data_IF_519187837302
#
_entry.id   IF_519187837302
#
_cell.length_a   1.000
_cell.length_b   1.000
_cell.length_c   1.000
_cell.angle_alpha   90.00
_cell.angle_beta   90.00
_cell.angle_gamma   90.00
#
_symmetry.space_group_name_H-M   'P 1'
#
loop_
_entity.id
_entity.type
_entity.pdbx_description
1 polymer ?
#
# COMPACT_ATOMS: atom_id res chain seq x y z
N UNK A 1 -8.54 10.33 7.72
CA UNK A 1 -8.04 11.15 8.88
C UNK A 1 -6.63 11.49 8.45
N UNK A 2 -5.98 11.01 8.50
CA UNK A 2 -4.23 11.87 7.86
C UNK A 2 -4.13 11.92 6.97
N UNK A 3 -5.29 11.17 5.82
CA UNK A 3 -5.42 11.82 4.51
C UNK A 3 -5.78 12.98 4.30
N UNK A 4 -6.77 13.80 4.97
CA UNK A 4 -7.64 14.65 5.10
C UNK A 4 -6.58 16.42 5.40
N UNK A 5 -6.59 17.24 3.93
CA UNK A 5 -6.35 18.30 4.50
C UNK A 5 -5.57 19.44 5.53
N UNK A 6 -6.56 18.91 6.83
CA UNK A 6 -6.63 19.29 7.80
C UNK A 6 -5.42 18.75 9.00
N UNK A 7 -5.16 17.63 8.51
CA UNK A 7 -3.78 16.73 9.00
C UNK A 7 -3.14 16.87 7.85
N UNK A 8 -2.41 17.80 6.97
CA UNK A 8 -1.58 17.80 6.32
C UNK A 8 -1.72 16.57 4.93
N UNK A 9 -2.84 16.00 5.24
CA UNK A 9 -2.68 14.88 4.33
C UNK A 9 -2.69 15.44 2.67
N UNK A 10 -2.88 14.55 1.84
CA UNK A 10 -3.19 15.03 -0.01
C UNK A 10 -4.43 15.84 0.24
N UNK A 11 -5.69 15.14 0.90
CA UNK A 11 -6.85 16.18 1.15
C UNK A 11 -7.80 15.46 0.00
N UNK A 12 -7.60 14.10 -0.48
CA UNK A 12 -8.29 13.34 -1.02
C UNK A 12 -9.05 12.39 -0.39
N UNK A 13 -10.53 12.34 -1.49
CA UNK A 13 -11.87 11.52 -1.08
C UNK A 13 -10.87 9.90 -1.84
N UNK A 14 -10.68 9.06 -0.60
CA UNK A 14 -10.49 7.58 -1.12
C UNK A 14 -11.42 7.25 -2.05
N UNK A 15 -12.08 7.15 -1.99
CA UNK A 15 -13.12 6.90 -3.12
C UNK A 15 -13.64 7.18 -4.69
N UNK A 16 -12.81 8.26 -5.04
CA UNK A 16 -13.52 9.10 -5.47
C UNK A 16 -14.56 9.85 -5.60
N UNK A 17 -15.05 9.92 -6.96
CA UNK A 17 -16.36 10.11 -7.46
C UNK A 17 -16.79 9.92 -8.58
N UNK A 18 -16.95 8.69 -8.87
CA UNK A 18 -17.48 8.00 -10.35
C UNK A 18 -18.79 8.83 -11.09
N UNK A 19 -19.57 9.64 -10.00
CA UNK A 19 -20.59 10.10 -10.65
C UNK A 19 -20.35 11.61 -11.19
N UNK A 20 -19.03 12.23 -11.07
CA UNK A 20 -17.92 13.46 -11.22
C UNK A 20 -16.96 12.90 -12.25
N UNK A 21 -17.11 13.16 -13.77
CA UNK A 21 -16.00 12.73 -14.62
C UNK A 21 -14.64 13.89 -13.80
N UNK A 22 -13.85 12.73 -14.10
CA UNK A 22 -12.19 12.95 -13.70
C UNK A 22 -11.98 13.20 -12.48
N UNK A 23 -12.67 12.58 -11.15
CA UNK A 23 -12.10 12.29 -9.88
C UNK A 23 -11.66 11.08 -9.46
N UNK A 24 -11.02 10.81 -9.52
CA UNK A 24 -10.11 8.89 -9.29
C UNK A 24 -10.31 8.84 -7.86
N UNK A 25 -10.42 7.33 -8.27
CA UNK A 25 -10.20 6.76 -6.30
C UNK A 25 -8.39 6.64 -6.02
N UNK A 26 -8.68 7.36 -4.86
CA UNK A 26 -7.15 7.01 -4.03
C UNK A 26 -6.53 5.75 -4.64
N UNK A 27 -5.12 5.87 -4.46
CA UNK A 27 -4.46 4.41 -5.10
C UNK A 27 -3.99 4.08 -3.31
N UNK A 28 -3.95 2.75 -3.14
CA UNK A 28 -3.34 2.27 -1.63
C UNK A 28 -2.33 1.04 -1.80
N UNK A 29 -1.14 0.92 -1.79
CA UNK A 29 -0.07 0.13 -2.08
C UNK A 29 -0.02 -0.59 -0.95
N UNK A 30 0.22 -1.81 -0.82
CA UNK A 30 0.60 -2.48 0.01
C UNK A 30 1.88 -3.50 0.08
N UNK A 31 2.88 -3.49 0.95
CA UNK A 31 3.99 -4.88 0.97
C UNK A 31 3.77 -5.28 1.44
N UNK A 32 3.67 -6.35 1.19
CA UNK A 32 3.40 -7.65 1.56
C UNK A 32 1.99 -8.52 1.32
N UNK A 33 2.03 -9.90 1.28
CA UNK A 33 1.00 -10.46 1.31
C UNK A 33 0.20 -11.52 2.19
N UNK A 34 0.71 -11.30 3.52
CA UNK A 34 0.17 -12.36 4.84
C UNK A 34 -1.29 -11.55 4.68
N UNK A 35 -1.93 -11.85 6.12
CA UNK A 35 -3.16 -11.87 6.54
C UNK A 35 -3.55 -10.52 6.93
N UNK A 36 -2.61 -9.54 7.42
CA UNK A 36 -2.55 -8.40 7.51
C UNK A 36 -3.01 -7.23 6.25
N UNK A 37 -2.11 -8.03 4.75
CA UNK A 37 -2.35 -7.69 3.61
C UNK A 37 -4.03 -7.90 3.08
N UNK A 38 -4.05 -8.73 3.57
CA UNK A 38 -5.72 -9.31 2.90
C UNK A 38 -6.50 -8.24 4.05
N UNK A 39 -6.35 -8.18 5.10
CA UNK A 39 -7.29 -7.02 6.04
C UNK A 39 -7.22 -5.67 5.16
N UNK A 40 -5.84 -5.26 5.30
CA UNK A 40 -6.03 -4.00 4.22
C UNK A 40 -6.72 -3.43 3.08
N UNK A 41 -5.91 -4.86 2.44
CA UNK A 41 -6.80 -4.62 1.11
C UNK A 41 -8.47 -4.43 0.93
N UNK A 42 -9.04 -5.80 2.00
CA UNK A 42 -10.28 -5.65 1.69
C UNK A 42 -11.19 -4.35 2.61
N UNK A 43 -10.70 -3.44 3.41
CA UNK A 43 -10.49 -2.56 3.66
C UNK A 43 -10.22 -1.33 2.34
N UNK A 44 -9.19 -1.32 1.53
CA UNK A 44 -9.19 -0.26 0.81
C UNK A 44 -10.38 -0.57 -0.47
N UNK A 45 -10.98 -1.86 -0.93
CA UNK A 45 -11.68 -2.02 -1.55
C UNK A 45 -13.14 -1.42 -1.14
N UNK A 46 -13.40 -1.53 0.55
CA UNK A 46 -14.19 -1.33 0.70
C UNK A 46 -14.53 0.13 0.47
N UNK A 47 -13.71 1.11 0.43
CA UNK A 47 -13.57 2.32 0.22
C UNK A 47 -13.11 2.69 -0.75
N UNK A 48 -13.44 1.30 -2.27
CA UNK A 48 -13.76 2.08 -3.75
C UNK A 48 -12.45 2.37 -4.03
N UNK A 49 -11.28 2.33 -3.08
CA UNK A 49 -9.67 2.69 -3.33
C UNK A 49 -9.12 1.33 -4.53
N UNK A 50 -8.47 2.35 -5.49
CA UNK A 50 -7.60 1.07 -5.99
C UNK A 50 -6.25 0.25 -5.29
N UNK A 51 -6.62 -0.70 -5.36
CA UNK A 51 -5.50 -1.84 -4.68
C UNK A 51 -4.04 -2.32 -5.55
N UNK A 52 -3.14 -2.15 -5.15
CA UNK A 52 -2.06 -2.56 -5.16
C UNK A 52 -1.10 -3.53 -3.99
N UNK A 53 -1.28 -4.94 -4.67
CA UNK A 53 -0.41 -5.87 -3.23
C UNK A 53 0.83 -6.18 -3.75
N UNK A 54 2.36 -5.78 -3.28
CA UNK A 54 3.35 -5.98 -3.98
C UNK A 54 3.51 -7.00 -3.13
N UNK A 55 4.16 -8.70 -3.46
CA UNK A 55 4.33 -9.80 -2.95
C UNK A 55 5.53 -10.18 -3.67
N UNK A 56 6.25 -10.95 -2.80
CA UNK A 56 7.75 -12.06 -3.25
C UNK A 56 7.50 -13.41 -3.73
N UNK A 57 6.91 -13.77 -2.92
CA UNK A 57 6.36 -15.25 -2.81
C UNK A 57 5.67 -15.77 -4.06
N UNK A 58 5.86 -16.47 -5.39
CA UNK A 58 5.37 -16.87 -6.26
C UNK A 58 3.75 -17.73 -5.87
N UNK A 59 3.35 -18.73 -5.40
CA UNK A 59 2.74 -19.32 -4.73
C UNK A 59 1.50 -18.29 -3.82
N UNK A 60 1.63 -17.38 -3.09
CA UNK A 60 1.41 -16.63 -2.35
C UNK A 60 1.01 -15.38 -3.47
N UNK A 61 1.36 -14.94 -4.51
CA UNK A 61 0.79 -13.98 -5.47
C UNK A 61 -0.17 -14.44 -6.29
N UNK A 62 -0.08 -16.00 -6.89
CA UNK A 62 -0.87 -16.89 -7.45
C UNK A 62 -2.37 -17.12 -6.31
N UNK A 63 -2.06 -17.37 -4.90
CA UNK A 63 -3.29 -17.47 -4.36
C UNK A 63 -4.11 -15.70 -4.17
N UNK A 64 -3.60 -15.26 -3.85
CA UNK A 64 -3.75 -13.04 -3.99
C UNK A 64 -4.61 -13.27 -5.04
N UNK A 65 -4.17 -13.28 -6.55
CA UNK A 65 -4.71 -13.40 -7.35
C UNK A 65 -6.25 -14.12 -7.88
N UNK A 66 -6.14 -14.73 -7.41
CA UNK A 66 -7.22 -15.94 -6.83
C UNK A 66 -8.51 -15.80 -5.81
N UNK A 67 -7.95 -15.41 -5.07
CA UNK A 67 -8.48 -14.61 -3.63
C UNK A 67 -9.63 -13.30 -4.19
N UNK A 68 -8.72 -12.52 -4.28
CA UNK A 68 -9.37 -11.21 -5.21
C UNK A 68 -9.89 -10.97 -6.72
N UNK A 69 -10.04 -12.45 -7.26
CA UNK A 69 -10.87 -12.17 -8.66
C UNK A 69 -11.55 -11.04 -8.46
N UNK A 70 -11.64 -10.80 -9.61
CA UNK A 70 -13.04 -10.16 -10.23
C UNK A 70 -12.95 -8.71 -9.32
N UNK A 71 -12.04 -7.91 -8.45
CA UNK A 71 -11.85 -7.28 -7.44
C UNK A 71 -11.16 -6.31 -8.24
N UNK A 72 -10.88 -4.88 -7.33
CA UNK A 72 -10.03 -3.94 -8.51
C UNK A 72 -8.32 -3.84 -7.64
N UNK A 73 -7.84 -5.09 -7.76
CA UNK A 73 -6.78 -5.31 -6.96
C UNK A 73 -5.30 -6.12 -8.18
N UNK A 74 -5.07 -5.09 -8.07
CA UNK A 74 -3.21 -5.80 -8.97
C UNK A 74 -2.70 -6.28 -7.69
N UNK A 75 -1.86 -7.40 -8.05
CA UNK A 75 -1.00 -8.76 -7.20
C UNK A 75 0.36 -8.33 -8.09
N UNK A 76 1.64 -7.29 -7.73
CA UNK A 76 2.77 -7.42 -8.51
C UNK A 76 3.81 -7.94 -7.71
N UNK A 77 4.37 -8.63 -8.50
CA UNK A 77 5.75 -9.48 -7.62
C UNK A 77 6.51 -8.44 -7.49
N UNK A 78 7.71 -8.68 -5.98
CA UNK A 78 8.31 -7.50 -5.57
C UNK A 78 9.71 -7.84 -6.83
N UNK A 79 10.16 -6.58 -6.74
CA UNK A 79 11.75 -5.94 -6.88
C UNK A 79 11.80 -4.68 -6.74
N UNK A 80 12.95 -3.93 -6.52
CA UNK A 80 13.21 -3.00 -6.39
C UNK A 80 12.48 -1.85 -6.96
N UNK A 81 12.37 -1.94 -8.81
CA UNK A 81 11.79 -1.13 -9.54
C UNK A 81 10.08 -1.03 -9.22
N UNK A 82 9.98 -2.35 -9.22
CA UNK A 82 8.34 -2.19 -9.20
C UNK A 82 7.83 -1.45 -7.58
N UNK A 83 8.29 -2.03 -6.73
CA UNK A 83 8.53 -1.25 -5.34
C UNK A 83 8.86 0.29 -5.39
N UNK A 84 9.99 0.79 -5.70
CA UNK A 84 9.83 2.24 -5.91
C UNK A 84 8.74 2.87 -6.86
N UNK A 85 8.40 2.19 -7.61
CA UNK A 85 7.35 2.80 -8.96
C UNK A 85 5.88 2.80 -8.52
N UNK A 86 5.43 1.78 -7.36
CA UNK A 86 4.43 1.67 -6.82
C UNK A 86 4.38 2.66 -5.66
N UNK A 87 5.29 2.79 -5.09
CA UNK A 87 5.54 3.73 -3.67
C UNK A 87 5.26 5.52 -3.91
N UNK A 88 6.21 5.46 -5.51
CA UNK A 88 5.76 6.98 -5.97
C UNK A 88 4.41 7.43 -6.19
N UNK A 89 3.64 6.30 -6.65
CA UNK A 89 2.11 7.09 -6.44
C UNK A 89 1.19 6.60 -6.14
N UNK A 90 1.75 6.10 -5.04
CA UNK A 90 0.96 6.00 -3.52
C UNK A 90 0.46 6.81 -2.97
N UNK A 91 -0.96 6.70 -2.64
CA UNK A 91 -2.10 7.90 -1.80
C UNK A 91 -1.27 7.52 -0.25
N UNK A 92 -1.86 5.95 -0.09
CA UNK A 92 -1.15 5.40 1.49
C UNK A 92 -0.81 4.08 0.80
N UNK A 93 0.47 3.85 1.20
CA UNK A 93 1.32 2.73 1.45
C UNK A 93 1.45 2.89 3.02
N UNK A 94 0.70 1.46 3.04
CA UNK A 94 1.09 -0.03 3.99
C UNK A 94 2.10 -1.30 4.05
N UNK A 95 3.31 -0.99 4.81
CA UNK A 95 3.86 -2.20 5.17
C UNK A 95 3.64 -3.05 6.03
N UNK A 96 3.29 -4.19 5.38
CA UNK A 96 2.74 -5.44 6.30
C UNK A 96 3.97 -6.39 6.53
N UNK A 97 4.66 -5.91 6.29
CA UNK A 97 6.37 -6.96 6.65
C UNK A 97 6.38 -7.27 7.74
N UNK A 98 6.21 -8.43 8.26
CA UNK A 98 6.66 -8.75 9.64
C UNK A 98 7.18 -9.95 9.81
N UNK A 99 8.46 -9.89 9.96
CA UNK A 99 9.38 -11.35 10.41
C UNK A 99 9.34 -11.84 12.13
N UNK A 100 8.64 -12.99 12.91
CA UNK A 100 8.43 -12.87 13.84
C UNK A 100 10.16 -13.10 14.50
N UNK A 101 10.50 -12.60 15.73
CA UNK A 101 11.65 -12.97 16.45
C UNK A 101 13.32 -12.60 15.24
N UNK A 102 13.10 -11.47 14.32
CA UNK A 102 13.90 -10.50 13.90
C UNK A 102 13.93 -9.21 13.76
N UNK A 103 14.86 -8.72 13.47
CA UNK A 103 14.60 -6.81 13.09
C UNK A 103 14.01 -6.74 11.71
N UNK A 104 13.17 -6.43 11.36
CA UNK A 104 12.63 -6.28 9.75
C UNK A 104 14.02 -5.24 8.89
N UNK A 105 13.99 -6.59 7.75
CA UNK A 105 15.05 -6.24 6.49
C UNK A 105 14.18 -4.53 6.14
N UNK A 106 15.46 -3.24 6.12
CA UNK A 106 15.18 -1.98 5.41
C UNK A 106 15.00 -2.66 4.29
N UNK A 107 13.43 -2.78 3.71
CA UNK A 107 13.39 -2.87 2.34
C UNK A 107 12.67 -1.81 1.32
N UNK A 108 12.67 -0.73 2.08
CA UNK A 108 11.90 0.26 1.80
C UNK A 108 12.36 1.74 2.23
N UNK A 109 13.21 2.25 1.07
CA UNK A 109 14.41 3.29 1.65
C UNK A 109 13.70 4.44 1.43
N UNK A 110 14.55 5.25 2.28
CA UNK A 110 13.94 6.68 2.81
C UNK A 110 13.61 7.39 1.19
N UNK A 111 14.78 7.11 -0.03
CA UNK A 111 14.62 7.88 -1.42
C UNK A 111 13.21 7.15 -2.05
N UNK A 112 12.42 6.18 -1.20
CA UNK A 112 11.54 5.50 -2.01
C UNK A 112 10.17 6.53 -1.26
N UNK A 113 10.21 6.70 0.13
CA UNK A 113 9.07 7.36 0.91
C UNK A 113 9.20 9.20 0.37
N UNK A 114 10.17 9.88 0.40
CA UNK A 114 10.71 10.71 -0.29
C UNK A 114 10.31 11.16 -1.63
N UNK A 115 10.21 10.07 -2.50
CA UNK A 115 9.19 10.05 -4.10
C UNK A 115 7.87 10.13 -4.12
N UNK A 116 7.52 9.89 -2.49
CA UNK A 116 6.11 9.94 -2.52
C UNK A 116 5.23 11.52 -3.22
N UNK A 117 3.74 11.48 -3.47
CA UNK A 117 3.29 12.83 -3.54
C UNK A 117 2.97 13.21 -2.01
N UNK A 118 3.36 14.64 -2.13
CA UNK A 118 3.34 16.09 -1.06
C UNK A 118 1.47 14.62 -0.36
N UNK A 119 1.92 14.91 1.20
CA UNK A 119 0.81 14.65 2.19
C UNK A 119 0.38 12.98 1.75
N UNK A 120 0.64 12.35 0.84
CA UNK A 120 0.50 10.61 1.08
C UNK A 120 0.74 10.04 2.70
N UNK A 121 0.34 9.46 2.74
CA UNK A 121 0.48 8.75 4.19
C UNK A 121 1.23 7.56 4.22
N UNK A 122 2.20 6.83 5.30
CA UNK A 122 2.87 5.96 5.12
C UNK A 122 2.27 5.13 6.12
N UNK A 123 1.84 3.83 6.39
CA UNK A 123 1.44 3.04 7.41
C UNK A 123 2.64 1.93 7.79
N UNK A 124 3.32 1.76 8.71
CA UNK A 124 4.53 0.41 8.82
C UNK A 124 4.19 -0.17 10.19
N UNK A 125 3.62 -1.37 9.91
CA UNK A 125 2.71 -2.50 10.79
C UNK A 125 3.76 -2.82 11.64
N UNK A 126 5.10 -3.25 11.27
CA UNK A 126 6.31 -2.85 12.05
C UNK A 126 7.20 -2.47 13.18
N UNK A 127 6.24 -1.07 12.93
CA UNK A 127 7.10 0.26 13.31
C UNK A 127 7.87 -0.16 14.77
N UNK A 128 7.11 -1.09 15.69
CA UNK A 128 7.37 -1.30 16.85
C UNK A 128 8.15 -2.41 17.33
N UNK A 129 8.73 -3.26 16.17
CA UNK A 129 9.83 -3.69 15.94
C UNK A 129 11.11 -3.59 15.20
N UNK A 130 11.13 -2.12 14.87
CA UNK A 130 12.08 -1.45 14.29
C UNK A 130 12.01 -0.62 12.83
N UNK A 131 10.84 -1.28 12.29
CA UNK A 131 9.95 -0.82 10.86
C UNK A 131 10.62 -1.63 9.61
N UNK A 132 9.96 -1.71 8.91
CA UNK A 132 10.09 -1.56 7.07
C UNK A 132 11.10 -0.62 6.57
N UNK A 133 10.06 0.35 6.70
CA UNK A 133 10.96 1.73 6.33
C UNK A 133 11.96 2.05 6.80
N UNK A 134 13.28 2.60 5.88
CA UNK A 134 14.36 3.47 6.98
C UNK A 134 13.65 4.88 7.21
N UNK A 135 14.03 5.21 8.24
CA UNK A 135 13.78 6.46 9.18
C UNK A 135 14.74 7.65 8.57
#
# INVERSE_FOLDING_TARGET
YYLEKQHQGEGILISGIDAIDGIPSGKVVIFGGGSAAVNAATIGLGLQASVSIIELNDDRISWLKDHFKGQDVTVIKSNEENLAKEIKTADVFISTILIPGSKPPKLVTRNMIQSMKEGSVVVDIAIDQGGTVEG
#
